data_IF_458347259305
#
_entry.id   IF_458347259305
#
_cell.length_a   1.000
_cell.length_b   1.000
_cell.length_c   1.000
_cell.angle_alpha   90.00
_cell.angle_beta   90.00
_cell.angle_gamma   90.00
#
_symmetry.space_group_name_H-M   'P 1'
#
loop_
_entity.id
_entity.type
_entity.pdbx_description
1 polymer ?
#
# COMPACT_ATOMS: atom_id res chain seq x y z
N UNK A 1 -5.73 -7.18 -7.78
CA UNK A 1 -6.33 -6.32 -6.72
C UNK A 1 -6.78 -5.05 -6.87
N UNK A 2 -8.33 -5.02 -6.33
CA UNK A 2 -9.27 -3.69 -6.91
C UNK A 2 -8.65 -2.58 -5.76
N UNK A 3 -9.33 -1.47 -5.89
CA UNK A 3 -9.18 0.06 -4.89
C UNK A 3 -10.03 -0.92 -3.83
N UNK A 4 -10.95 -1.12 -3.66
CA UNK A 4 -11.51 -1.59 -2.15
C UNK A 4 -10.76 -2.36 -1.81
N UNK A 5 -11.00 -3.62 -2.40
CA UNK A 5 -9.62 -4.78 -1.59
C UNK A 5 -8.31 -3.95 -1.00
N UNK A 6 -7.44 -3.27 -2.09
CA UNK A 6 -6.35 -2.23 -1.70
C UNK A 6 -6.40 -1.82 0.25
N UNK A 7 -7.59 -1.21 0.16
CA UNK A 7 -8.11 0.11 1.17
C UNK A 7 -8.67 -1.03 2.11
N UNK A 8 -9.25 -2.24 1.93
CA UNK A 8 -9.78 -2.94 2.75
C UNK A 8 -8.80 -3.41 3.44
N UNK A 9 -7.56 -4.33 2.51
CA UNK A 9 -6.10 -5.15 3.32
C UNK A 9 -5.60 -4.02 4.22
N UNK A 10 -5.51 -2.25 4.03
CA UNK A 10 -4.80 -1.15 4.70
C UNK A 10 -5.38 -1.34 5.66
N UNK A 11 -6.86 -1.42 5.96
CA UNK A 11 -7.61 -0.73 7.39
C UNK A 11 -7.85 -1.97 8.08
N UNK A 12 -7.56 -3.58 7.43
CA UNK A 12 -7.03 -5.05 8.27
C UNK A 12 -6.40 -4.68 8.80
N UNK A 13 -4.89 -4.38 8.59
CA UNK A 13 -3.65 -4.49 9.40
C UNK A 13 -4.09 -3.42 10.46
N UNK A 14 -4.77 -2.09 9.93
CA UNK A 14 -4.80 -1.22 10.85
C UNK A 14 -3.33 0.31 10.48
N UNK A 15 -2.97 0.37 9.42
CA UNK A 15 -1.96 0.84 8.57
C UNK A 15 -2.92 2.28 8.11
N UNK A 16 -2.36 3.53 8.41
CA UNK A 16 -2.52 4.65 7.98
C UNK A 16 -1.49 4.27 6.01
N UNK A 17 -1.99 5.26 5.54
CA UNK A 17 -1.66 5.92 3.75
C UNK A 17 -0.07 5.95 4.00
N UNK A 18 0.42 6.38 4.72
CA UNK A 18 1.57 6.84 5.04
C UNK A 18 2.58 5.61 5.33
N UNK A 19 1.96 4.45 6.60
CA UNK A 19 2.55 3.17 6.92
C UNK A 19 2.50 2.23 5.96
N UNK A 20 1.51 2.40 5.28
CA UNK A 20 1.23 1.61 3.93
C UNK A 20 2.49 1.50 3.20
N UNK A 21 2.60 2.93 2.43
CA UNK A 21 3.86 3.05 1.23
C UNK A 21 4.87 2.86 2.00
N UNK A 22 5.28 3.18 3.28
CA UNK A 22 6.55 2.63 3.62
C UNK A 22 6.75 0.75 3.61
N UNK A 23 5.61 0.30 3.83
CA UNK A 23 5.75 -1.43 4.64
C UNK A 23 5.70 -1.76 2.55
N UNK A 24 4.96 -1.15 2.17
CA UNK A 24 5.07 -1.56 0.37
C UNK A 24 6.41 -1.33 -0.82
N UNK A 25 7.40 -0.30 0.09
CA UNK A 25 8.61 0.52 -0.18
C UNK A 25 8.20 1.33 -1.65
N UNK A 26 6.88 1.88 -1.32
CA UNK A 26 6.55 3.12 -2.19
C UNK A 26 6.94 4.04 -1.95
N UNK A 27 8.20 4.46 -2.83
CA UNK A 27 8.95 5.68 -2.28
C UNK A 27 8.29 6.73 -1.89
N UNK A 28 8.74 7.51 -0.80
CA UNK A 28 8.74 8.48 -0.07
C UNK A 28 9.06 9.83 -1.40
N UNK A 29 8.31 10.44 -1.25
CA UNK A 29 9.07 11.50 -2.12
C UNK A 29 10.24 12.49 -1.69
N UNK A 30 10.66 12.91 -2.73
CA UNK A 30 12.02 13.29 -2.00
C UNK A 30 12.58 14.50 -0.85
N UNK A 31 11.23 14.87 -0.24
CA UNK A 31 11.15 15.56 0.73
C UNK A 31 10.50 14.62 1.99
N UNK A 32 10.88 13.47 1.87
CA UNK A 32 10.19 12.63 2.44
C UNK A 32 9.25 12.46 2.95
N UNK A 33 7.82 12.69 1.91
CA UNK A 33 6.37 12.88 2.12
C UNK A 33 6.27 11.76 2.14
N UNK A 34 5.02 11.02 2.42
CA UNK A 34 4.53 9.92 1.69
C UNK A 34 4.14 9.57 0.59
N UNK A 35 4.43 9.31 -0.23
CA UNK A 35 3.83 8.90 -1.52
C UNK A 35 2.23 8.83 -2.21
N UNK A 36 1.56 9.59 -2.71
CA UNK A 36 0.18 9.11 -2.98
C UNK A 36 -0.01 8.37 -3.61
N UNK A 37 1.19 6.95 -3.89
CA UNK A 37 0.38 6.12 -4.62
C UNK A 37 -0.42 5.13 -3.92
N UNK A 38 -0.32 5.02 -2.55
CA UNK A 38 -1.79 4.36 -1.48
C UNK A 38 -2.84 5.27 -2.11
N UNK A 39 -3.12 6.54 -1.91
CA UNK A 39 -4.59 7.44 -1.96
C UNK A 39 -4.49 7.33 -3.54
N UNK A 40 -3.66 7.06 -5.14
CA UNK A 40 -4.53 6.85 -6.15
C UNK A 40 -4.86 5.61 -6.12
N UNK A 41 -4.09 4.64 -5.72
CA UNK A 41 -4.75 2.97 -5.43
C UNK A 41 -6.45 2.66 -5.15
N UNK A 42 -6.29 3.16 -3.79
CA UNK A 42 -7.69 3.42 -3.13
C UNK A 42 -9.20 4.27 -3.77
N UNK A 43 -8.52 5.06 -4.50
CA UNK A 43 -9.10 5.81 -5.37
C UNK A 43 -9.27 5.78 -6.87
N UNK A 44 -9.04 4.94 -7.05
CA UNK A 44 -8.70 4.10 -8.50
C UNK A 44 -8.15 4.96 -9.65
N UNK A 45 -7.58 5.96 -8.93
CA UNK A 45 -6.92 7.00 -9.90
C UNK A 45 -5.98 6.46 -10.58
N UNK A 46 -5.00 5.44 -10.10
CA UNK A 46 -4.31 3.77 -10.97
C UNK A 46 -4.28 2.63 -10.28
N UNK A 47 -4.15 1.70 -11.10
CA UNK A 47 -4.13 0.70 -10.96
C UNK A 47 -3.16 0.19 -10.06
N UNK A 48 -3.70 -0.82 -8.36
CA UNK A 48 -2.21 -1.42 -8.38
C UNK A 48 -1.52 -2.19 -9.33
N UNK A 49 -0.29 -2.45 -9.35
CA UNK A 49 0.51 -2.87 -9.64
C UNK A 49 0.66 -4.67 -9.25
N UNK A 50 0.89 -5.38 -10.13
CA UNK A 50 0.83 -7.04 -9.67
C UNK A 50 2.05 -7.36 -8.34
N UNK A 51 2.97 -6.53 -8.87
CA UNK A 51 4.23 -6.76 -7.21
C UNK A 51 3.96 -5.81 -6.24
N UNK A 52 2.82 -4.69 -6.08
CA UNK A 52 2.37 -4.62 -5.10
C UNK A 52 1.20 -5.38 -4.38
N UNK A 53 0.39 -6.22 -5.38
CA UNK A 53 -0.58 -6.82 -4.91
C UNK A 53 -0.12 -8.23 -4.04
N UNK A 54 0.99 -8.57 -4.80
CA UNK A 54 1.96 -9.54 -4.32
C UNK A 54 2.82 -9.53 -2.92
N UNK A 55 2.78 -8.07 -2.73
CA UNK A 55 3.36 -7.57 -1.72
C UNK A 55 2.23 -7.51 -0.51
N UNK A 56 1.08 -6.94 -0.96
CA UNK A 56 0.06 -7.07 0.15
C UNK A 56 -0.20 -8.52 0.66
N UNK A 57 -0.43 -9.58 -0.07
CA UNK A 57 -0.72 -10.98 0.17
C UNK A 57 0.35 -11.24 1.00
N UNK A 58 1.87 -11.07 0.53
CA UNK A 58 3.13 -11.75 1.81
C UNK A 58 2.67 -11.00 3.19
N UNK A 59 2.55 -9.61 3.25
CA UNK A 59 2.50 -8.81 4.29
C UNK A 59 1.39 -9.04 5.26
N UNK A 60 0.18 -9.57 4.87
CA UNK A 60 -0.94 -10.30 5.13
C UNK A 60 -0.84 -11.22 6.32
N UNK A 61 0.01 -12.20 5.25
CA UNK A 61 0.23 -13.10 5.53
C UNK A 61 1.49 -13.87 6.86
N UNK A 62 2.70 -12.27 6.72
CA UNK A 62 3.75 -12.60 7.50
C UNK A 62 3.77 -11.67 8.40
N UNK A 63 3.45 -10.42 8.03
CA UNK A 63 3.72 -8.85 8.55
C UNK A 63 4.59 -8.20 7.82
N UNK A 64 4.81 -7.04 8.04
CA UNK A 64 5.44 -6.39 7.75
C UNK A 64 6.84 -6.19 7.54
N UNK A 65 7.99 -6.24 6.71
CA UNK A 65 9.27 -6.80 7.20
C UNK A 65 9.41 -6.31 7.44
N UNK A 66 10.23 -6.24 8.56
CA UNK A 66 10.69 -5.52 10.17
C UNK A 66 12.43 -4.64 9.30
#
# INVERSE_FOLDING_TARGET
MSPPEFREWRLRLGLTQAQAARALGLATTSDGTSSDAVRHYENGRRSVPQTVAILCQYIERYGPLA
#
